data_IF_308228745908
#
_entry.id   IF_308228745908
#
_cell.length_a   1.000
_cell.length_b   1.000
_cell.length_c   1.000
_cell.angle_alpha   90.00
_cell.angle_beta   90.00
_cell.angle_gamma   90.00
#
_symmetry.space_group_name_H-M   'P 1'
#
loop_
_entity.id
_entity.type
_entity.pdbx_description
1 polymer ?
#
# COMPACT_ATOMS: atom_id res chain seq x y z
N UNK A 1 7.72 -13.23 20.68
CA UNK A 1 7.23 -11.74 19.93
C UNK A 1 6.34 -13.11 19.18
N UNK A 2 5.28 -13.03 19.08
CA UNK A 2 4.35 -14.04 18.24
C UNK A 2 4.88 -13.55 16.59
N UNK A 3 5.13 -14.39 16.04
CA UNK A 3 5.96 -14.42 14.56
C UNK A 3 3.97 -13.81 13.85
N UNK A 4 4.18 -12.50 13.90
CA UNK A 4 2.85 -12.05 12.92
C UNK A 4 3.10 -12.32 11.65
N UNK A 5 2.82 -13.06 11.17
CA UNK A 5 3.01 -12.87 9.45
C UNK A 5 2.67 -12.05 8.48
N UNK A 6 4.14 -11.32 8.11
CA UNK A 6 4.43 -10.44 7.45
C UNK A 6 3.64 -9.70 6.34
N UNK A 7 3.42 -10.50 5.84
CA UNK A 7 2.10 -10.63 4.77
C UNK A 7 0.67 -10.51 5.37
N UNK A 8 0.34 -11.35 6.57
CA UNK A 8 -0.91 -10.55 7.10
C UNK A 8 -0.71 -9.48 7.66
N UNK A 9 0.68 -8.98 8.35
CA UNK A 9 0.51 -7.48 8.56
C UNK A 9 0.56 -6.41 7.56
N UNK A 10 0.76 -6.65 6.23
CA UNK A 10 0.68 -6.01 5.34
C UNK A 10 -0.58 -5.71 4.52
N UNK A 11 -1.53 -7.43 4.90
CA UNK A 11 -2.61 -6.83 4.15
C UNK A 11 -3.70 -6.01 5.34
N UNK A 12 -3.58 -6.09 6.62
CA UNK A 12 -4.00 -5.75 7.61
C UNK A 12 -3.83 -4.00 7.52
N UNK A 13 -2.32 -3.22 7.29
CA UNK A 13 -2.08 -2.32 7.43
C UNK A 13 -2.80 -1.64 5.93
N UNK A 14 -2.78 -2.01 5.13
CA UNK A 14 -3.25 -1.70 3.63
C UNK A 14 -4.36 -1.43 3.70
N UNK A 15 -5.22 -2.67 4.24
CA UNK A 15 -6.79 -2.29 4.90
C UNK A 15 -6.94 -1.17 5.04
N UNK A 16 -6.42 -1.09 6.13
CA UNK A 16 -6.97 0.32 7.16
C UNK A 16 -6.18 1.54 6.39
N UNK A 17 -5.27 1.78 5.85
CA UNK A 17 -4.73 2.96 4.91
C UNK A 17 -5.62 3.13 3.88
N UNK A 18 -6.34 1.80 3.09
CA UNK A 18 -6.95 2.23 1.86
C UNK A 18 -8.48 2.51 2.21
N UNK A 19 -8.78 2.19 3.56
CA UNK A 19 -10.64 2.11 3.85
C UNK A 19 -10.90 3.55 3.13
N UNK A 20 -11.95 3.73 2.74
CA UNK A 20 -12.37 4.62 1.70
C UNK A 20 -11.55 5.71 0.83
N UNK A 21 -10.59 4.73 0.16
CA UNK A 21 -10.00 5.26 -0.69
C UNK A 21 -9.47 4.70 -2.03
N UNK A 22 -10.13 3.68 -2.24
CA UNK A 22 -10.07 2.69 -3.25
C UNK A 22 -11.47 3.37 -4.22
N UNK A 23 -11.01 4.43 -5.52
CA UNK A 23 -12.16 4.43 -6.16
C UNK A 23 -12.56 3.48 -7.27
N UNK A 24 -12.83 4.05 -8.09
CA UNK A 24 -13.77 2.95 -8.97
C UNK A 24 -12.99 2.75 -10.32
N UNK A 25 -11.88 3.56 -10.17
CA UNK A 25 -11.17 3.29 -11.75
C UNK A 25 -9.59 2.29 -10.92
N UNK A 26 -9.76 2.33 -9.64
CA UNK A 26 -8.62 1.33 -9.58
C UNK A 26 -9.01 -0.19 -9.43
N UNK A 27 -8.60 -0.97 -10.58
CA UNK A 27 -8.69 -2.58 -10.61
C UNK A 27 -8.32 -3.71 -9.66
N UNK A 28 -6.84 -3.05 -9.11
CA UNK A 28 -6.01 -4.11 -8.47
C UNK A 28 -5.09 -3.39 -7.85
N UNK A 29 -4.68 -3.75 -6.77
CA UNK A 29 -3.19 -3.20 -5.95
C UNK A 29 -2.42 -4.47 -5.18
N UNK A 30 -1.01 -4.50 -6.10
CA UNK A 30 -0.70 -5.70 -5.46
C UNK A 30 0.88 -4.89 -5.04
N UNK A 31 0.93 -5.79 -3.52
CA UNK A 31 1.76 -5.01 -2.54
C UNK A 31 3.17 -6.50 -1.96
N UNK A 32 3.63 -6.12 -1.81
CA UNK A 32 5.09 -7.07 -1.31
C UNK A 32 6.17 -6.63 -0.20
N UNK A 33 6.53 -6.94 0.25
CA UNK A 33 7.61 -6.52 1.31
C UNK A 33 9.06 -7.73 0.94
N UNK A 34 10.04 -7.37 0.10
CA UNK A 34 11.37 -8.02 0.67
C UNK A 34 12.41 -7.27 1.03
N UNK A 35 12.86 -8.11 2.00
CA UNK A 35 14.24 -7.47 2.81
C UNK A 35 13.63 -6.45 3.36
N UNK A 36 14.01 -5.24 3.32
CA UNK A 36 14.10 -3.80 3.26
C UNK A 36 12.92 -2.92 2.71
N UNK A 37 12.18 -3.62 1.58
CA UNK A 37 11.78 -3.33 0.46
C UNK A 37 10.36 -3.37 0.29
N UNK A 38 9.55 -2.67 0.04
CA UNK A 38 7.97 -2.15 -0.16
C UNK A 38 7.83 -2.06 -1.09
N UNK A 39 6.63 -3.08 -2.37
CA UNK A 39 7.03 -2.79 -3.65
C UNK A 39 5.07 -2.70 -3.18
N UNK A 40 4.91 -1.44 -4.11
CA UNK A 40 3.77 -1.06 -4.28
C UNK A 40 2.92 -0.39 -5.82
N UNK A 41 2.27 -1.41 -5.93
CA UNK A 41 1.66 -1.34 -7.72
C UNK A 41 0.35 -1.12 -7.96
N UNK A 42 -0.26 0.02 -8.14
CA UNK A 42 -1.54 0.58 -8.36
C UNK A 42 -2.00 0.21 -9.78
N UNK A 43 -3.06 -0.32 -10.20
CA UNK A 43 -3.70 -0.82 -11.92
C UNK A 43 -4.33 0.00 -11.76
N UNK A 44 -4.79 0.84 -12.90
CA UNK A 44 -6.17 1.95 -13.22
C UNK A 44 -6.67 1.34 -14.25
N UNK A 45 -7.79 1.69 -15.05
CA UNK A 45 -8.80 1.62 -15.71
C UNK A 45 -8.21 1.93 -17.15
N UNK A 46 -8.39 3.38 -16.18
CA UNK A 46 -7.85 4.86 -17.26
C UNK A 46 -6.73 5.53 -16.43
N UNK A 47 -6.15 6.43 -16.99
CA UNK A 47 -5.45 7.57 -16.52
C UNK A 47 -6.02 8.11 -15.29
N UNK A 48 -5.16 7.50 -13.96
CA UNK A 48 -5.70 8.37 -12.86
C UNK A 48 -5.33 9.50 -13.02
N UNK A 49 -6.42 10.57 -11.93
CA UNK A 49 -6.40 11.38 -11.57
C UNK A 49 -5.16 12.21 -10.65
N UNK A 50 -5.09 13.85 -10.61
CA UNK A 50 -4.27 13.68 -9.58
C UNK A 50 -4.91 13.94 -7.93
N UNK A 51 -6.05 13.45 -8.16
CA UNK A 51 -6.85 13.31 -6.36
C UNK A 51 -6.52 11.35 -5.89
N UNK A 52 -6.15 10.72 -7.34
CA UNK A 52 -6.39 9.62 -7.17
C UNK A 52 -5.16 9.15 -6.80
N UNK A 53 -3.94 9.76 -7.55
CA UNK A 53 -2.34 9.71 -7.11
C UNK A 53 -2.08 10.19 -5.84
N UNK A 54 -3.21 11.10 -5.64
CA UNK A 54 -2.85 11.46 -4.02
C UNK A 54 -3.15 10.66 -2.62
N UNK A 55 -4.70 9.95 -2.79
CA UNK A 55 -5.01 9.09 -2.30
C UNK A 55 -4.20 7.88 -2.15
N UNK A 56 -3.31 7.59 -2.82
CA UNK A 56 -2.30 6.19 -2.72
C UNK A 56 -1.28 6.72 -2.51
N UNK A 57 -1.07 7.91 -2.72
CA UNK A 57 0.25 8.13 -1.58
C UNK A 57 0.56 8.35 -0.22
N UNK A 58 -0.71 8.95 0.05
CA UNK A 58 -1.31 8.85 1.71
C UNK A 58 -1.26 7.56 2.35
N UNK A 59 -2.28 6.67 1.17
CA UNK A 59 -2.22 5.27 2.09
C UNK A 59 -0.82 4.35 1.89
N UNK A 60 -0.31 4.63 1.26
CA UNK A 60 1.22 4.20 1.14
C UNK A 60 2.09 4.78 2.14
N UNK A 61 1.81 6.26 2.23
CA UNK A 61 2.76 6.85 3.04
C UNK A 61 2.06 6.10 4.84
N UNK A 62 1.38 6.21 5.13
CA UNK A 62 0.52 5.35 6.03
C UNK A 62 1.24 3.94 6.59
N UNK A 63 0.90 3.00 5.13
CA UNK A 63 2.05 1.80 5.33
C UNK A 63 3.09 1.49 5.58
N UNK A 64 4.29 2.71 5.25
CA UNK A 64 5.31 2.70 5.16
C UNK A 64 5.61 2.50 7.01
N UNK A 65 4.64 3.71 7.36
CA UNK A 65 4.53 3.98 8.91
C UNK A 65 4.58 2.97 9.53
N UNK A 66 3.91 1.98 9.39
CA UNK A 66 3.49 0.79 10.08
C UNK A 66 4.85 -0.04 10.03
N UNK A 67 5.89 -0.27 9.14
CA UNK A 67 6.82 -1.19 9.04
C UNK A 67 8.08 -0.21 9.02
N UNK A 68 8.48 0.01 10.29
CA UNK A 68 9.99 1.28 10.52
C UNK A 68 11.05 0.47 9.89
N UNK A 69 10.82 -0.99 9.56
CA UNK A 69 12.43 -1.62 8.76
C UNK A 69 12.68 -1.43 7.39
N UNK A 70 11.36 -0.91 6.96
CA UNK A 70 11.48 -0.71 5.59
C UNK A 70 12.69 0.84 5.16
N UNK A 71 13.34 0.16 4.12
CA UNK A 71 14.47 1.85 4.05
C UNK A 71 13.84 2.16 2.49
N UNK A 72 13.25 1.31 1.58
CA UNK A 72 13.49 2.01 0.18
C UNK A 72 11.91 1.15 0.06
N UNK A 73 11.12 2.18 -1.25
CA UNK A 73 10.03 1.95 -2.01
C UNK A 73 10.04 2.03 -3.30
N UNK A 74 9.33 1.48 -3.98
CA UNK A 74 9.47 0.90 -5.89
C UNK A 74 7.16 1.41 -6.08
#
# INVERSE_FOLDING_TARGET
>A
MPICNRDLSLILSAQRALFNRVTKNVKAIYSTIVGDKLTWIVYYDTEPTEDEIELQRIATTEIVCDFPEIMSMD
#
